data_IF_895708077401
#
_entry.id   IF_895708077401
#
_cell.length_a   1.000
_cell.length_b   1.000
_cell.length_c   1.000
_cell.angle_alpha   90.00
_cell.angle_beta   90.00
_cell.angle_gamma   90.00
#
_symmetry.space_group_name_H-M   'P 1'
#
loop_
_entity.id
_entity.type
_entity.pdbx_description
1 polymer ?
#
# COMPACT_ATOMS: atom_id res chain seq x y z
N UNK A 1 6.54 15.28 -48.02
CA UNK A 1 6.05 14.85 -46.62
C UNK A 1 6.65 13.59 -45.99
N UNK A 2 7.80 13.44 -45.19
CA UNK A 2 8.10 12.21 -44.82
C UNK A 2 7.58 12.31 -43.13
N UNK A 3 6.85 11.47 -42.99
CA UNK A 3 6.08 11.62 -41.75
C UNK A 3 7.13 10.86 -40.54
N UNK A 4 7.85 11.51 -39.78
CA UNK A 4 7.99 11.45 -38.60
C UNK A 4 7.92 10.19 -37.99
N UNK A 5 7.87 9.16 -38.13
CA UNK A 5 7.71 8.00 -36.79
C UNK A 5 7.72 8.11 -35.66
N UNK A 6 6.77 7.66 -34.48
CA UNK A 6 6.20 8.68 -33.39
C UNK A 6 7.58 7.70 -32.76
N UNK A 7 8.06 8.28 -31.45
CA UNK A 7 9.55 7.93 -30.67
C UNK A 7 9.16 6.62 -30.36
N UNK A 8 9.46 5.22 -29.80
CA UNK A 8 8.95 4.22 -29.51
C UNK A 8 9.27 4.54 -28.20
N UNK A 9 8.23 4.82 -26.82
CA UNK A 9 8.27 4.84 -25.87
C UNK A 9 8.73 3.74 -24.98
N UNK A 10 10.35 3.31 -24.86
CA UNK A 10 10.55 2.39 -23.76
C UNK A 10 10.14 1.93 -22.45
N UNK A 11 8.94 1.02 -22.29
CA UNK A 11 8.68 0.92 -20.87
C UNK A 11 9.77 0.20 -20.42
N UNK A 12 10.58 0.39 -19.08
CA UNK A 12 11.12 -0.14 -18.37
C UNK A 12 9.77 -1.09 -16.91
N UNK A 13 9.94 -2.16 -17.14
CA UNK A 13 9.64 -3.41 -15.84
C UNK A 13 10.57 -4.23 -15.19
N UNK A 14 10.62 -2.74 -13.83
CA UNK A 14 11.53 -2.99 -12.88
C UNK A 14 10.48 -3.84 -11.43
N UNK A 15 11.35 -5.02 -10.93
CA UNK A 15 10.69 -5.39 -10.19
C UNK A 15 11.33 -5.19 -8.92
N UNK A 16 10.45 -4.25 -8.38
CA UNK A 16 10.87 -3.46 -6.83
C UNK A 16 10.45 -4.36 -5.86
N UNK A 17 10.24 -6.15 -6.20
CA UNK A 17 10.24 -6.58 -4.77
C UNK A 17 11.39 -7.99 -5.06
N UNK A 18 12.49 -7.37 -4.11
CA UNK A 18 13.36 -8.12 -3.94
C UNK A 18 13.10 -9.36 -3.27
N UNK A 19 14.17 -10.54 -3.27
CA UNK A 19 14.02 -12.11 -3.04
C UNK A 19 14.07 -12.11 -1.37
N UNK A 20 13.86 -11.03 -0.54
CA UNK A 20 13.57 -11.50 0.79
C UNK A 20 12.55 -10.56 1.08
N UNK A 21 11.83 -10.68 1.99
CA UNK A 21 10.53 -9.90 2.89
C UNK A 21 11.26 -8.50 3.17
N UNK A 22 9.86 -7.45 3.11
CA UNK A 22 8.60 -8.10 2.50
C UNK A 22 8.49 -7.97 0.91
N UNK A 23 8.08 -9.32 0.28
CA UNK A 23 7.51 -9.52 -1.11
C UNK A 23 5.98 -9.92 -1.09
N UNK A 24 5.70 -9.48 -1.75
CA UNK A 24 4.15 -9.01 -2.33
C UNK A 24 3.34 -10.40 -2.49
N UNK A 25 2.69 -10.80 -1.63
CA UNK A 25 2.11 -12.44 -1.54
C UNK A 25 0.08 -11.86 -1.74
N UNK A 26 -0.10 -12.56 -3.26
CA UNK A 26 -1.34 -11.59 -3.60
C UNK A 26 -1.90 -10.51 -3.39
N UNK A 27 -0.98 -9.40 -3.76
CA UNK A 27 -1.28 -8.03 -3.85
C UNK A 27 -3.01 -7.76 -4.61
N UNK A 28 -3.54 -7.22 -3.96
CA UNK A 28 -4.98 -6.76 -4.55
C UNK A 28 -5.17 -5.03 -5.50
N UNK A 29 -4.69 -4.50 -4.92
CA UNK A 29 -5.00 -2.89 -5.36
C UNK A 29 -3.81 -2.01 -4.89
N UNK A 30 -3.65 -1.04 -5.97
CA UNK A 30 -2.66 -0.19 -5.50
C UNK A 30 -3.38 1.47 -5.27
N UNK A 31 -2.49 2.27 -4.77
CA UNK A 31 -2.66 3.83 -4.91
C UNK A 31 -1.55 4.22 -4.41
N UNK A 32 -1.48 5.48 -5.28
CA UNK A 32 -0.66 6.79 -5.50
C UNK A 32 -0.57 7.85 -4.97
N UNK A 33 0.15 8.08 -4.20
CA UNK A 33 -0.05 9.78 -3.55
C UNK A 33 0.95 10.72 -4.17
N UNK A 34 0.79 12.00 -3.88
CA UNK A 34 0.84 13.05 -4.58
C UNK A 34 2.34 13.26 -4.98
N UNK A 35 3.21 12.80 -3.95
CA UNK A 35 4.66 12.48 -3.74
C UNK A 35 5.31 11.18 -4.64
N UNK A 36 4.33 10.52 -5.28
CA UNK A 36 5.09 9.38 -6.02
C UNK A 36 5.07 8.19 -4.98
N UNK A 37 4.92 8.42 -3.74
CA UNK A 37 4.84 6.81 -3.04
C UNK A 37 3.55 6.32 -3.40
N UNK A 38 3.93 4.53 -3.49
CA UNK A 38 2.82 4.13 -3.99
C UNK A 38 2.65 3.14 -2.79
N UNK A 39 1.31 2.48 -2.74
CA UNK A 39 0.69 1.68 -1.34
C UNK A 39 -0.35 1.20 -2.28
N UNK A 40 0.30 -0.29 -1.42
CA UNK A 40 -0.04 -1.88 -2.11
C UNK A 40 -1.29 -3.11 -0.86
N UNK A 41 -2.05 -3.54 -1.23
CA UNK A 41 -3.00 -4.16 -0.51
C UNK A 41 -2.42 -5.69 -0.91
N UNK A 42 -1.45 -5.56 0.10
CA UNK A 42 -1.27 -7.53 0.61
C UNK A 42 -1.60 -8.52 0.79
N UNK A 43 -2.80 -8.82 0.45
CA UNK A 43 -3.97 -9.70 1.11
C UNK A 43 -3.51 -10.76 1.73
N UNK A 44 -2.64 -11.69 1.22
CA UNK A 44 -2.24 -12.95 1.76
C UNK A 44 -1.30 -12.53 3.24
N UNK A 45 -0.49 -11.87 3.15
CA UNK A 45 0.63 -10.72 4.08
C UNK A 45 -0.22 -10.57 4.89
N UNK A 46 -1.53 -9.68 5.29
CA UNK A 46 -2.49 -9.28 5.66
C UNK A 46 -1.36 -7.63 6.05
N UNK A 47 -1.25 -7.20 5.23
CA UNK A 47 -0.26 -5.81 4.89
C UNK A 47 -0.67 -4.88 4.19
N UNK A 48 -0.17 -3.99 4.34
CA UNK A 48 -0.54 -2.60 3.38
C UNK A 48 1.19 -2.25 3.42
N UNK A 49 1.55 -2.80 1.64
CA UNK A 49 3.56 -2.28 1.52
C UNK A 49 3.15 -1.02 1.23
N UNK A 50 4.40 -0.46 1.47
CA UNK A 50 4.78 0.54 0.65
C UNK A 50 5.97 0.89 -0.10
N UNK A 51 6.29 1.23 -1.48
CA UNK A 51 6.92 1.61 -2.24
C UNK A 51 7.44 3.24 -2.73
N UNK A 52 8.75 3.03 -1.95
CA UNK A 52 8.89 4.62 -2.21
C UNK A 52 9.52 5.28 -3.93
N UNK A 53 9.85 6.43 -4.07
CA UNK A 53 9.80 6.93 -5.59
C UNK A 53 11.20 5.58 -6.07
N UNK A 54 12.38 5.44 -5.04
CA UNK A 54 13.69 4.73 -5.08
C UNK A 54 13.59 3.62 -5.57
N UNK A 55 12.27 3.07 -5.11
CA UNK A 55 12.09 1.47 -5.57
C UNK A 55 12.44 0.59 -4.35
N UNK A 56 12.48 1.44 -3.32
CA UNK A 56 12.42 0.59 -1.87
C UNK A 56 11.04 0.47 -1.53
N UNK A 57 10.98 -1.24 -1.15
CA UNK A 57 9.56 -1.60 -0.06
C UNK A 57 10.22 -1.85 1.43
N UNK A 58 8.68 -1.53 1.85
CA UNK A 58 8.38 -1.65 2.82
C UNK A 58 7.25 -1.90 3.77
N UNK A 59 6.75 -2.58 4.91
CA UNK A 59 5.43 -2.37 5.37
C UNK A 59 5.03 -1.58 5.56
N UNK A 60 3.95 -0.95 5.11
CA UNK A 60 3.36 0.28 6.12
C UNK A 60 2.67 0.11 6.88
N UNK A 61 1.70 -0.63 6.60
CA UNK A 61 0.65 -1.44 7.68
C UNK A 61 0.52 -2.65 8.33
N UNK A 62 0.48 -3.49 9.11
CA UNK A 62 -0.22 -4.91 9.63
C UNK A 62 1.26 -5.39 10.00
N UNK A 63 0.81 -6.58 10.69
CA UNK A 63 2.04 -7.37 11.32
C UNK A 63 2.32 -8.59 10.85
N UNK A 64 1.56 -8.98 9.81
CA UNK A 64 1.71 -10.20 8.60
C UNK A 64 1.07 -11.32 9.10
N UNK A 65 0.03 -10.90 10.52
CA UNK A 65 -0.76 -11.88 11.08
C UNK A 65 -2.45 -11.35 11.19
N UNK A 66 -3.41 -12.31 10.48
CA UNK A 66 -4.92 -12.19 10.68
C UNK A 66 -5.23 -11.90 11.74
N UNK A 67 -6.06 -10.27 12.24
CA UNK A 67 -7.00 -10.44 13.10
C UNK A 67 -7.28 -8.60 13.04
N UNK A 68 -7.88 -8.09 13.95
CA UNK A 68 -8.28 -7.32 14.33
C UNK A 68 -7.60 -6.47 15.74
N UNK A 69 -6.85 -5.67 15.50
CA UNK A 69 -5.87 -4.79 17.04
C UNK A 69 -5.41 -3.52 16.63
N UNK A 70 -4.61 -2.96 17.56
CA UNK A 70 -3.95 -1.36 17.08
C UNK A 70 -4.97 -0.33 17.20
N UNK A 71 -5.87 -0.22 16.89
CA UNK A 71 -6.43 1.25 16.67
C UNK A 71 -6.12 2.35 18.07
N UNK A 72 -5.79 3.09 17.94
CA UNK A 72 -4.73 4.19 18.38
C UNK A 72 -3.11 3.97 18.13
N UNK A 73 -3.06 2.89 18.04
CA UNK A 73 -1.11 2.65 17.63
C UNK A 73 -0.83 2.46 16.06
N UNK A 74 0.42 2.63 16.28
CA UNK A 74 1.57 2.91 15.53
C UNK A 74 0.86 1.41 13.83
N UNK A 75 0.29 1.95 12.95
CA UNK A 75 0.03 0.72 12.25
C UNK A 75 0.82 -0.20 11.32
N UNK A 76 2.21 0.35 11.69
CA UNK A 76 3.05 -1.55 11.67
C UNK A 76 2.55 -2.52 12.98
N UNK A 77 1.90 -2.12 13.55
CA UNK A 77 1.69 -3.26 15.02
C UNK A 77 0.38 -3.12 15.00
N UNK A 78 -0.51 -2.91 13.88
CA UNK A 78 -1.70 -3.52 14.14
C UNK A 78 -2.09 -4.73 13.49
N UNK A 79 -2.68 -5.75 13.75
CA UNK A 79 -3.32 -6.45 12.76
C UNK A 79 -4.40 -6.13 11.80
N UNK A 80 -4.26 -6.48 10.76
CA UNK A 80 -5.44 -6.75 9.49
C UNK A 80 -5.68 -8.00 8.95
N UNK A 81 -6.64 -7.61 8.46
CA UNK A 81 -7.59 -9.65 7.70
C UNK A 81 -7.56 -9.57 6.36
N UNK A 82 -6.80 -9.75 5.43
CA UNK A 82 -7.21 -9.67 3.99
C UNK A 82 -7.24 -8.26 3.57
N UNK A 83 -6.50 -7.44 3.71
CA UNK A 83 -6.50 -6.07 3.00
C UNK A 83 -6.73 -6.30 1.25
N UNK A 84 -7.94 -5.52 1.12
CA UNK A 84 -8.26 -5.96 -0.76
C UNK A 84 -8.23 -4.41 -1.80
N UNK A 85 -8.30 -3.38 -0.77
CA UNK A 85 -8.08 -2.18 -1.57
C UNK A 85 -7.42 -1.28 -0.71
N UNK A 86 -6.51 0.01 -1.00
CA UNK A 86 -6.07 1.44 -0.65
C UNK A 86 -6.33 1.86 -1.54
N UNK A 87 -7.01 3.35 -0.55
CA UNK A 87 -7.01 4.59 -1.15
C UNK A 87 -6.40 5.57 -0.60
N UNK A 88 -5.83 6.97 -1.24
CA UNK A 88 -4.71 8.00 -0.37
C UNK A 88 -5.44 9.04 -1.11
N UNK A 89 -5.63 10.24 -0.10
CA UNK A 89 -6.04 11.18 -0.16
C UNK A 89 -5.25 12.49 -0.75
N UNK A 90 -5.52 13.37 -0.93
CA UNK A 90 -4.68 14.50 -1.62
C UNK A 90 -4.05 15.46 -1.35
N UNK A 91 -4.94 15.67 -0.02
CA UNK A 91 -4.29 16.43 0.71
C UNK A 91 -3.85 16.33 1.99
N UNK A 92 -3.74 15.29 2.55
CA UNK A 92 -2.75 15.15 3.93
C UNK A 92 -2.44 13.71 3.65
N UNK A 93 -2.28 13.07 2.30
CA UNK A 93 -1.51 11.57 1.84
C UNK A 93 -2.22 10.38 3.20
N UNK A 94 -3.33 10.49 3.73
CA UNK A 94 -4.02 9.65 4.64
C UNK A 94 -4.20 8.65 3.70
N UNK A 95 -4.23 7.41 4.31
CA UNK A 95 -4.46 6.15 3.61
C UNK A 95 -5.34 5.32 4.10
N UNK A 96 -6.55 5.23 3.54
CA UNK A 96 -7.95 4.47 3.70
C UNK A 96 -7.74 2.64 3.43
N UNK A 97 -7.87 1.53 3.78
CA UNK A 97 -7.88 0.23 3.98
C UNK A 97 -8.58 -0.26 3.81
N UNK A 98 -9.49 -0.95 3.09
CA UNK A 98 -10.68 -1.56 2.99
C UNK A 98 -9.59 -3.39 4.03
N UNK A 99 -10.57 -3.48 4.74
CA UNK A 99 -9.91 -4.37 5.72
C UNK A 99 -10.64 -5.43 5.86
N UNK A 100 -10.94 -6.36 4.55
CA UNK A 100 -12.03 -6.43 4.09
C UNK A 100 -12.67 -7.95 5.19
N UNK A 101 -12.27 -9.01 5.61
CA UNK A 101 -12.44 -9.85 6.62
C UNK A 101 -12.22 -9.69 7.87
N UNK A 102 -11.95 -8.51 7.95
CA UNK A 102 -12.47 -7.58 9.33
C UNK A 102 -13.90 -6.91 9.71
N UNK A 103 -14.35 -6.68 8.21
CA UNK A 103 -15.29 -5.71 7.90
C UNK A 103 -15.81 -4.35 7.86
N UNK A 104 -13.86 -3.60 8.06
CA UNK A 104 -13.73 -2.30 8.35
C UNK A 104 -13.13 -1.33 7.37
N UNK A 105 -13.86 -0.45 7.56
CA UNK A 105 -12.61 0.57 6.63
C UNK A 105 -11.67 1.23 7.28
N UNK A 106 -10.29 0.91 7.95
CA UNK A 106 -9.40 1.42 8.24
C UNK A 106 -8.61 2.60 7.65
N UNK A 107 -8.43 3.64 8.75
CA UNK A 107 -6.98 4.62 8.03
C UNK A 107 -6.00 4.99 8.66
N UNK A 108 -5.03 5.19 7.80
CA UNK A 108 -3.63 5.35 9.04
C UNK A 108 -3.59 6.78 8.25
N UNK A 109 -3.33 7.95 9.29
CA UNK A 109 -2.82 8.95 9.16
C UNK A 109 -1.27 9.16 9.01
N UNK A 110 -0.90 9.80 7.55
CA UNK A 110 0.72 9.01 7.45
C UNK A 110 1.64 10.23 8.26
N UNK A 111 1.37 11.10 8.69
CA UNK A 111 2.06 11.95 9.47
C UNK A 111 2.52 11.28 11.27
N UNK A 112 1.34 10.87 11.73
CA UNK A 112 1.36 9.78 12.65
C UNK A 112 1.50 9.08 12.67
N UNK A 113 1.59 8.22 11.68
CA UNK A 113 1.42 6.94 11.54
C UNK A 113 0.77 6.00 12.14
N UNK A 114 -0.64 6.51 12.57
CA UNK A 114 -1.43 6.01 13.26
C UNK A 114 -2.51 5.49 12.51
N UNK A 115 -2.80 4.50 12.95
CA UNK A 115 -3.98 3.37 12.60
C UNK A 115 -5.42 3.75 13.22
N UNK A 116 -6.95 3.57 12.74
CA UNK A 116 -8.29 3.88 13.22
C UNK A 116 -8.88 3.78 12.35
N UNK A 117 -9.89 2.88 12.81
CA UNK A 117 -11.18 2.41 12.19
C UNK A 117 -12.48 3.71 12.24
N UNK A 118 -12.84 3.94 11.13
CA UNK A 118 -13.46 4.73 10.35
C UNK A 118 -15.19 4.53 9.65
N UNK A 119 -15.58 2.94 9.32
CA UNK A 119 -16.58 2.32 9.30
C UNK A 119 -16.19 0.72 9.57
#
# INVERSE_FOLDING_TARGET
>A
MVGTAGAQQTFFIDTVAGPSWPYPDYPNSVAVASDGTIYLADRDSHTVLRVETDGSLSVFAGTGFAGFSGDGDAAAAAQLNTPTGVAVTADDGTVYIADRANNRIRKVDVATRIITTVA
#
